data_IF_620725653899
#
_entry.id   IF_620725653899
#
_cell.length_a   1.000
_cell.length_b   1.000
_cell.length_c   1.000
_cell.angle_alpha   90.00
_cell.angle_beta   90.00
_cell.angle_gamma   90.00
#
_symmetry.space_group_name_H-M   'P 1'
#
loop_
_entity.id
_entity.type
_entity.pdbx_description
1 polymer ?
#
# COMPACT_ATOMS: atom_id res chain seq x y z
N UNK A 1 -11.44 5.82 22.06
CA UNK A 1 -9.95 5.49 21.93
C UNK A 1 -10.04 4.28 20.35
N UNK A 2 -9.41 4.50 19.32
CA UNK A 2 -8.85 3.14 18.22
C UNK A 2 -7.78 2.76 18.08
N UNK A 3 -8.10 1.83 17.82
CA UNK A 3 -6.88 0.52 17.37
C UNK A 3 -6.45 1.41 16.40
N UNK A 4 -4.59 1.29 16.70
CA UNK A 4 -3.47 1.72 15.41
C UNK A 4 -3.69 0.96 14.44
N UNK A 5 -3.47 1.97 13.72
CA UNK A 5 -4.05 1.67 12.25
C UNK A 5 -2.87 0.91 11.55
N UNK A 6 -1.92 0.44 12.56
CA UNK A 6 -0.59 -0.36 11.53
C UNK A 6 -1.07 -1.49 11.81
N UNK A 7 -1.76 -2.17 12.84
CA UNK A 7 -2.38 -3.59 13.08
C UNK A 7 -1.12 -3.79 14.41
N UNK A 8 -0.70 -3.12 14.87
CA UNK A 8 0.38 -4.12 15.74
C UNK A 8 -1.04 -4.41 17.19
N UNK A 9 -2.17 -3.85 17.15
CA UNK A 9 -2.99 -3.83 18.37
C UNK A 9 -2.84 -3.14 19.44
N UNK A 10 -2.62 -2.29 19.56
CA UNK A 10 -2.55 -1.50 21.01
C UNK A 10 -3.36 0.18 20.61
N UNK A 11 -4.07 0.57 21.34
CA UNK A 11 -4.72 1.70 20.98
C UNK A 11 -4.21 3.00 20.82
N UNK A 12 -4.95 3.69 20.35
CA UNK A 12 -4.06 4.73 20.22
C UNK A 12 -5.12 5.95 21.19
N UNK A 13 -4.61 7.27 21.47
CA UNK A 13 -5.20 8.38 22.04
C UNK A 13 -5.86 9.24 21.23
N UNK A 14 -4.46 9.40 20.53
CA UNK A 14 -5.12 10.58 19.37
C UNK A 14 -5.38 10.48 17.89
N UNK A 15 -5.96 10.06 16.85
CA UNK A 15 -5.30 9.85 15.64
C UNK A 15 -5.76 8.53 15.03
N UNK A 16 -4.80 7.95 13.91
CA UNK A 16 -5.14 6.51 13.36
C UNK A 16 -4.22 5.43 13.85
N UNK A 17 -2.90 6.59 14.30
CA UNK A 17 -1.87 5.64 14.68
C UNK A 17 -1.21 6.08 16.21
N UNK A 18 -0.54 5.69 16.99
CA UNK A 18 0.41 5.45 17.57
C UNK A 18 1.90 6.43 17.33
N UNK A 19 2.42 7.33 17.81
CA UNK A 19 3.93 7.72 17.52
C UNK A 19 4.58 7.35 16.87
N UNK A 20 5.29 7.28 15.85
CA UNK A 20 6.18 6.78 14.73
C UNK A 20 5.53 5.41 14.23
N UNK A 21 4.08 5.28 14.78
CA UNK A 21 3.59 3.76 14.01
C UNK A 21 3.37 4.15 12.74
N UNK A 22 2.91 5.40 11.98
CA UNK A 22 2.80 5.76 10.29
C UNK A 22 3.54 5.11 9.66
N UNK A 23 5.16 5.74 10.26
CA UNK A 23 6.31 5.45 9.43
C UNK A 23 6.30 3.77 9.49
N UNK A 24 6.65 2.70 10.77
CA UNK A 24 6.18 1.61 10.71
C UNK A 24 5.94 1.35 9.39
N UNK A 25 3.91 1.47 9.34
CA UNK A 25 3.23 0.83 8.67
C UNK A 25 3.70 1.33 6.96
N UNK A 26 4.13 2.64 7.09
CA UNK A 26 4.58 2.83 5.50
C UNK A 26 5.97 1.92 5.03
N UNK A 27 6.61 1.53 5.77
CA UNK A 27 7.92 0.74 5.88
C UNK A 27 7.49 -0.89 5.30
N UNK A 28 6.61 -1.31 6.04
CA UNK A 28 6.09 -2.54 5.48
C UNK A 28 5.67 -2.72 4.34
N UNK A 29 4.64 -1.47 4.02
CA UNK A 29 3.93 -1.53 2.57
C UNK A 29 4.76 -1.50 1.70
N UNK A 30 6.10 -1.06 1.70
CA UNK A 30 7.21 -0.73 0.49
C UNK A 30 7.69 -1.80 0.70
N UNK A 31 7.84 -2.27 1.95
CA UNK A 31 8.54 -3.88 1.76
C UNK A 31 7.75 -4.88 1.34
N UNK A 32 6.65 -4.94 1.32
CA UNK A 32 5.66 -5.75 0.72
C UNK A 32 5.15 -5.87 -0.84
N UNK A 33 5.76 -4.61 -1.42
CA UNK A 33 5.69 -4.42 -2.77
C UNK A 33 6.76 -4.55 -3.26
N UNK A 34 7.89 -4.35 -3.08
CA UNK A 34 9.49 -4.56 -3.35
C UNK A 34 10.06 -3.24 -3.39
N UNK A 35 9.87 -2.67 -2.64
CA UNK A 35 10.16 -1.14 -2.51
C UNK A 35 9.60 -0.05 -2.85
N UNK A 36 10.45 1.54 -2.76
CA UNK A 36 9.25 2.45 -3.01
C UNK A 36 8.84 2.37 -4.60
N UNK A 37 10.34 2.37 -5.34
CA UNK A 37 9.58 2.15 -6.87
C UNK A 37 8.89 1.22 -7.32
N UNK A 38 8.53 -0.05 -6.47
CA UNK A 38 7.42 -0.72 -6.81
C UNK A 38 6.23 -0.34 -6.69
N UNK A 39 6.09 0.06 -5.37
CA UNK A 39 4.82 0.69 -4.68
C UNK A 39 4.38 2.08 -5.81
N UNK A 40 5.37 3.04 -6.24
CA UNK A 40 5.21 3.92 -7.28
C UNK A 40 4.64 3.33 -8.48
N UNK A 41 5.01 2.70 -9.13
CA UNK A 41 4.45 1.71 -10.09
C UNK A 41 2.88 1.38 -9.83
N UNK A 42 2.80 0.48 -8.71
CA UNK A 42 1.05 -0.24 -8.33
C UNK A 42 0.39 1.34 -8.11
N UNK A 43 0.92 2.18 -7.62
CA UNK A 43 -0.02 3.37 -7.80
C UNK A 43 -0.45 3.84 -8.70
N UNK A 44 0.59 4.10 -9.79
CA UNK A 44 0.45 4.40 -11.11
C UNK A 44 -0.46 3.59 -12.32
N UNK A 45 -0.59 2.48 -11.90
CA UNK A 45 -1.50 1.61 -12.76
C UNK A 45 -2.85 1.28 -11.94
N UNK A 46 -2.69 1.59 -10.82
CA UNK A 46 -3.90 2.08 -10.21
C UNK A 46 -4.93 2.73 -10.67
N UNK A 47 -3.77 4.25 -10.53
CA UNK A 47 -4.75 5.60 -11.17
C UNK A 47 -5.30 5.10 -12.41
N UNK A 48 -3.89 4.67 -13.34
CA UNK A 48 -4.39 4.81 -14.89
C UNK A 48 -5.85 3.69 -15.20
N UNK A 49 -5.96 2.28 -14.50
CA UNK A 49 -7.52 1.85 -14.30
C UNK A 49 -8.36 2.65 -14.17
N UNK A 50 -8.47 3.71 -12.86
CA UNK A 50 -9.39 4.36 -12.27
C UNK A 50 -9.63 5.20 -13.50
N UNK A 51 -8.98 5.70 -14.22
CA UNK A 51 -8.69 6.49 -15.42
C UNK A 51 -10.01 5.92 -16.73
N UNK A 52 -9.53 4.79 -17.02
CA UNK A 52 -10.15 4.00 -17.92
C UNK A 52 -8.94 4.20 -18.71
N UNK A 53 -7.66 3.99 -18.82
CA UNK A 53 -6.58 4.16 -19.41
C UNK A 53 -5.98 2.58 -19.66
N UNK A 54 -6.46 1.92 -18.83
CA UNK A 54 -5.92 0.66 -18.98
C UNK A 54 -7.43 -0.34 -18.71
N UNK A 55 -7.02 -1.74 -18.92
CA UNK A 55 -8.07 -2.36 -18.78
C UNK A 55 -7.72 -3.18 -17.71
N UNK A 56 -8.91 -4.11 -17.49
CA UNK A 56 -9.00 -4.72 -16.26
C UNK A 56 -7.77 -5.90 -16.36
N UNK A 57 -7.71 -6.68 -17.71
CA UNK A 57 -6.78 -7.68 -17.81
C UNK A 57 -5.10 -7.32 -18.00
N UNK A 58 -5.01 -5.86 -18.50
CA UNK A 58 -3.77 -5.23 -17.94
C UNK A 58 -3.18 -4.81 -16.55
N UNK A 59 -4.16 -4.30 -16.09
CA UNK A 59 -4.14 -3.94 -14.62
C UNK A 59 -3.63 -5.85 -13.80
N UNK A 60 -4.38 -6.74 -14.15
CA UNK A 60 -4.03 -8.17 -13.20
C UNK A 60 -3.10 -8.47 -13.78
N UNK A 61 -2.47 -7.98 -14.99
CA UNK A 61 -1.07 -8.14 -15.94
C UNK A 61 -0.44 -7.81 -15.11
N UNK A 62 -0.12 -6.77 -15.09
CA UNK A 62 0.88 -5.90 -13.96
C UNK A 62 1.38 -6.15 -13.01
N UNK A 63 0.08 -6.26 -12.00
CA UNK A 63 -0.12 -6.55 -10.53
C UNK A 63 0.34 -7.90 -10.37
N UNK A 64 -0.12 -9.11 -11.22
CA UNK A 64 0.86 -10.28 -10.88
C UNK A 64 2.44 -10.39 -11.09
N UNK A 65 2.81 -9.54 -12.29
CA UNK A 65 4.67 -9.63 -12.61
C UNK A 65 4.72 -8.94 -11.44
N UNK A 66 4.80 -7.78 -10.63
CA UNK A 66 4.84 -7.16 -9.36
C UNK A 66 4.89 -8.33 -8.07
N UNK A 67 4.35 -9.13 -7.87
CA UNK A 67 3.74 -9.93 -6.98
C UNK A 67 4.46 -10.86 -6.74
N UNK A 68 4.63 -11.80 -8.27
CA UNK A 68 5.68 -13.15 -8.51
C UNK A 68 6.92 -13.15 -8.39
N UNK A 69 6.75 -14.05 -7.24
CA UNK A 69 8.80 -14.09 -7.46
C UNK A 69 9.11 -15.50 -7.38
#
# INVERSE_FOLDING_TARGET
>A
MAFCSCGCGETTTRGMFKQGHDQRLRTAVEERAGGLVALTRLVDFAEEFASGRMTLEEFASQVRKQFTR
#
